data_IF_326519471698
#
_entry.id   IF_326519471698
#
_cell.length_a   1.000
_cell.length_b   1.000
_cell.length_c   1.000
_cell.angle_alpha   90.00
_cell.angle_beta   90.00
_cell.angle_gamma   90.00
#
_symmetry.space_group_name_H-M   'P 1'
#
loop_
_entity.id
_entity.type
_entity.pdbx_description
1 polymer ?
#
# COMPACT_ATOMS: atom_id res chain seq x y z
N UNK A 1 15.87 12.42 -21.50
CA UNK A 1 15.38 11.76 -19.85
C UNK A 1 14.21 11.67 -19.17
N UNK A 2 13.73 12.84 -19.40
CA UNK A 2 12.29 13.46 -18.55
C UNK A 2 10.81 12.15 -19.23
N UNK A 3 11.43 12.50 -20.45
CA UNK A 3 9.93 12.09 -21.37
C UNK A 3 9.88 10.48 -21.60
N UNK A 4 10.84 10.14 -21.46
CA UNK A 4 10.65 8.60 -21.66
C UNK A 4 9.88 7.89 -20.38
N UNK A 5 10.35 8.53 -18.93
CA UNK A 5 9.50 8.10 -17.67
C UNK A 5 8.02 8.16 -17.61
N UNK A 6 7.76 9.45 -18.26
CA UNK A 6 6.11 9.85 -18.58
C UNK A 6 5.59 8.63 -19.51
N UNK A 7 6.47 8.25 -20.24
CA UNK A 7 5.56 6.90 -21.13
C UNK A 7 5.55 5.81 -20.11
N UNK A 8 6.74 5.45 -19.37
CA UNK A 8 6.61 3.99 -18.84
C UNK A 8 5.79 4.04 -18.00
N UNK A 9 5.40 4.98 -17.09
CA UNK A 9 4.30 5.43 -16.08
C UNK A 9 2.80 5.30 -17.09
N UNK A 10 2.68 5.54 -17.91
CA UNK A 10 1.20 6.09 -18.46
C UNK A 10 1.16 4.67 -19.20
N UNK A 11 1.85 3.56 -19.52
CA UNK A 11 1.81 2.44 -20.24
C UNK A 11 1.57 1.42 -18.60
N UNK A 12 1.97 1.52 -18.02
CA UNK A 12 1.71 0.79 -16.69
C UNK A 12 0.70 1.38 -15.63
N UNK A 13 -0.22 2.24 -15.82
CA UNK A 13 -0.98 2.21 -15.69
C UNK A 13 -2.40 2.23 -16.38
N UNK A 14 -2.00 2.18 -18.06
CA UNK A 14 -2.63 1.54 -19.11
C UNK A 14 -2.85 -0.05 -19.25
N UNK A 15 -2.13 -0.59 -18.56
CA UNK A 15 -2.14 -1.75 -19.20
C UNK A 15 -2.97 -2.85 -17.75
N UNK A 16 -3.37 -2.18 -17.02
CA UNK A 16 -4.18 -3.06 -16.11
C UNK A 16 -5.43 -3.45 -16.16
N UNK A 17 -5.72 -2.57 -17.00
CA UNK A 17 -7.25 -2.77 -17.28
C UNK A 17 -7.22 -4.14 -18.58
N UNK A 18 -6.48 -4.00 -19.37
CA UNK A 18 -6.45 -5.53 -20.09
C UNK A 18 -6.79 -6.42 -19.62
N UNK A 19 -7.04 -6.67 -18.36
CA UNK A 19 -7.02 -8.53 -17.34
C UNK A 19 -8.18 -8.41 -16.79
N UNK A 20 -8.88 -7.23 -17.36
CA UNK A 20 -10.51 -6.89 -16.43
C UNK A 20 -11.75 -7.33 -17.59
N UNK A 21 -11.67 -8.15 -18.34
CA UNK A 21 -12.46 -8.66 -19.56
C UNK A 21 -13.13 -10.06 -19.24
N UNK A 22 -13.78 -9.87 -17.71
CA UNK A 22 -14.73 -11.08 -17.48
C UNK A 22 -15.20 -11.21 -16.10
N UNK A 23 -14.22 -10.03 -15.36
CA UNK A 23 -14.75 -9.73 -13.50
C UNK A 23 -15.48 -9.29 -13.15
N UNK A 24 -17.13 -8.75 -13.24
CA UNK A 24 -17.83 -8.23 -12.71
C UNK A 24 -17.79 -7.20 -11.34
N UNK A 25 -18.44 -5.92 -11.88
CA UNK A 25 -17.76 -4.99 -10.92
C UNK A 25 -18.94 -5.77 -9.71
N UNK A 26 -17.99 -5.63 -8.42
CA UNK A 26 -18.12 -6.59 -7.24
C UNK A 26 -16.44 -6.60 -6.38
N UNK A 27 -15.30 -6.00 -6.49
CA UNK A 27 -14.39 -6.33 -6.24
C UNK A 27 -14.23 -6.34 -4.51
N UNK A 28 -14.91 -5.47 -4.00
CA UNK A 28 -15.00 -4.88 -2.52
C UNK A 28 -15.49 -6.18 -1.67
N UNK A 29 -16.82 -6.80 -2.63
CA UNK A 29 -17.68 -7.95 -1.78
C UNK A 29 -17.35 -9.35 -2.08
N UNK A 30 -16.13 -9.45 -2.92
CA UNK A 30 -15.77 -10.85 -3.22
C UNK A 30 -14.38 -11.37 -2.45
N UNK A 31 -13.95 -10.27 -1.64
CA UNK A 31 -12.17 -10.73 -1.09
C UNK A 31 -12.64 -11.80 0.24
N UNK A 32 -14.05 -10.92 0.71
CA UNK A 32 -14.36 -11.95 1.85
C UNK A 32 -15.23 -13.28 1.98
N UNK A 33 -16.22 -13.11 0.84
CA UNK A 33 -16.86 -14.32 -0.03
C UNK A 33 -16.10 -15.61 -0.43
N UNK A 34 -14.80 -15.75 -0.78
CA UNK A 34 -14.50 -16.61 -1.37
C UNK A 34 -13.65 -17.57 -0.40
N UNK A 35 -14.14 -17.83 0.71
CA UNK A 35 -13.36 -18.90 1.63
C UNK A 35 -14.14 -19.40 2.45
N UNK A 36 -15.83 -19.10 2.16
CA UNK A 36 -16.60 -19.48 2.93
C UNK A 36 -17.58 -20.72 2.42
N UNK A 37 -16.87 -21.44 1.44
CA UNK A 37 -17.30 -22.28 0.21
C UNK A 37 -16.17 -23.80 0.39
N UNK A 38 -15.12 -23.81 1.53
CA UNK A 38 -14.69 -24.73 1.13
C UNK A 38 -14.18 -26.10 2.72
N UNK A 39 -15.45 -25.88 3.22
CA UNK A 39 -15.75 -27.21 3.80
C UNK A 39 -16.86 -27.95 3.60
N UNK A 40 -16.50 -29.05 3.24
CA UNK A 40 -17.45 -29.79 2.76
C UNK A 40 -17.47 -30.24 1.93
N UNK A 41 -16.45 -31.22 0.77
CA UNK A 41 -16.97 -31.96 0.29
C UNK A 41 -15.48 -32.96 -0.18
N UNK A 42 -14.88 -33.95 0.68
CA UNK A 42 -14.34 -35.12 0.28
C UNK A 42 -14.75 -36.19 -0.50
N UNK A 43 -15.48 -35.99 -1.60
CA UNK A 43 -15.57 -37.41 -2.10
C UNK A 43 -14.84 -37.73 -3.61
N UNK A 44 -14.58 -38.71 -3.39
CA UNK A 44 -13.44 -39.77 -4.16
C UNK A 44 -13.98 -39.76 -5.31
N UNK A 45 -13.59 -38.90 -5.88
CA UNK A 45 -13.41 -38.92 -7.80
C UNK A 45 -11.90 -38.99 -8.29
N UNK A 46 -12.04 -39.61 -8.56
CA UNK A 46 -10.70 -39.87 -9.13
C UNK A 46 -10.71 -39.08 -10.85
N UNK A 47 -10.01 -37.80 -10.35
CA UNK A 47 -10.24 -36.29 -11.37
C UNK A 47 -9.23 -36.19 -12.12
N UNK A 48 -9.18 -36.77 -13.05
CA UNK A 48 -8.29 -36.83 -14.54
C UNK A 48 -7.42 -35.37 -14.27
N UNK A 49 -6.33 -34.99 -13.87
CA UNK A 49 -5.82 -34.23 -14.08
C UNK A 49 -5.56 -33.57 -15.37
N UNK A 50 -6.23 -32.38 -15.66
CA UNK A 50 -6.35 -32.00 -16.86
C UNK A 50 -5.10 -31.49 -17.46
N UNK A 51 -3.54 -31.80 -17.99
CA UNK A 51 -2.75 -31.05 -18.04
C UNK A 51 -2.59 -29.60 -18.12
N UNK A 52 -2.12 -28.90 -17.11
CA UNK A 52 -1.83 -27.70 -17.21
C UNK A 52 -1.05 -27.06 -18.54
N UNK A 53 -1.60 -26.42 -19.25
CA UNK A 53 -1.49 -26.22 -20.89
C UNK A 53 0.13 -25.41 -20.50
N UNK A 54 1.05 -25.63 -21.40
CA UNK A 54 2.57 -25.09 -21.46
C UNK A 54 2.36 -23.33 -21.49
N UNK A 55 1.38 -23.04 -22.47
CA UNK A 55 0.75 -21.86 -21.72
C UNK A 55 0.50 -20.90 -21.14
N UNK A 56 -0.11 -21.86 -20.15
CA UNK A 56 -0.57 -21.43 -18.47
C UNK A 56 0.59 -21.45 -17.78
N UNK A 57 1.88 -22.22 -18.00
CA UNK A 57 2.65 -21.93 -17.14
C UNK A 57 3.94 -20.76 -17.16
N UNK A 58 4.02 -20.46 -18.56
CA UNK A 58 4.55 -19.07 -19.07
C UNK A 58 3.91 -17.87 -19.05
N UNK A 59 2.77 -17.74 -18.95
CA UNK A 59 2.27 -17.27 -18.07
C UNK A 59 2.21 -16.64 -16.66
N UNK A 60 2.19 -17.74 -16.18
CA UNK A 60 2.79 -17.62 -14.44
C UNK A 60 3.96 -17.41 -14.10
N UNK A 61 4.98 -17.77 -14.57
CA UNK A 61 6.62 -17.40 -14.53
C UNK A 61 6.57 -16.08 -15.23
N UNK A 62 6.06 -15.16 -16.44
CA UNK A 62 5.99 -14.09 -16.57
C UNK A 62 5.29 -12.85 -15.08
N UNK A 63 4.25 -13.57 -15.03
CA UNK A 63 3.73 -12.48 -13.67
C UNK A 63 4.97 -12.52 -12.56
N UNK A 64 5.18 -13.66 -12.25
CA UNK A 64 5.71 -13.91 -10.93
C UNK A 64 7.37 -13.11 -11.06
N UNK A 65 7.88 -12.81 -12.43
CA UNK A 65 9.21 -11.95 -12.85
C UNK A 65 8.47 -10.65 -12.79
N UNK A 66 7.55 -10.24 -12.89
CA UNK A 66 7.32 -8.76 -13.35
C UNK A 66 6.97 -8.54 -11.99
N UNK A 67 6.25 -8.94 -11.28
CA UNK A 67 6.19 -9.24 -9.71
C UNK A 67 7.71 -8.62 -8.91
N UNK A 68 8.21 -9.77 -9.33
CA UNK A 68 10.09 -9.80 -8.41
C UNK A 68 10.88 -8.70 -9.17
N UNK A 69 10.85 -8.43 -10.68
CA UNK A 69 11.93 -7.26 -10.63
C UNK A 69 11.02 -5.88 -11.32
N UNK A 70 9.69 -6.20 -11.99
CA UNK A 70 9.42 -5.13 -12.71
C UNK A 70 8.62 -3.87 -11.70
N UNK A 71 8.00 -4.43 -10.42
CA UNK A 71 7.65 -3.77 -9.51
C UNK A 71 8.88 -2.86 -8.81
N UNK A 72 9.65 -3.54 -8.19
CA UNK A 72 11.43 -2.58 -7.60
C UNK A 72 11.60 -1.86 -8.68
N UNK A 73 11.93 -2.11 -10.25
CA UNK A 73 12.04 -1.07 -10.85
C UNK A 73 11.87 0.02 -11.01
N UNK A 74 10.75 -0.02 -11.42
CA UNK A 74 9.91 1.40 -11.27
C UNK A 74 9.66 2.16 -10.13
N UNK A 75 9.18 1.50 -8.71
CA UNK A 75 9.58 2.17 -7.72
C UNK A 75 10.86 2.88 -7.80
N UNK A 76 12.34 2.25 -8.15
CA UNK A 76 13.18 2.49 -7.82
C UNK A 76 13.57 3.92 -8.89
N UNK A 77 12.94 3.60 -10.29
CA UNK A 77 13.06 4.77 -11.28
C UNK A 77 12.02 5.84 -11.19
N UNK A 78 11.21 5.78 -9.96
CA UNK A 78 10.23 6.84 -9.79
C UNK A 78 11.14 7.41 -8.65
N UNK A 79 11.82 6.93 -7.23
CA UNK A 79 11.73 7.43 -6.39
C UNK A 79 13.34 8.22 -6.55
N UNK A 80 14.26 8.00 -7.65
CA UNK A 80 15.43 8.57 -7.93
C UNK A 80 14.74 10.15 -9.13
N UNK A 81 13.70 10.06 -9.54
CA UNK A 81 12.83 11.14 -10.17
C UNK A 81 12.28 12.25 -9.25
N UNK A 82 12.07 11.33 -8.37
CA UNK A 82 10.91 12.27 -7.60
C UNK A 82 11.34 12.62 -6.19
N UNK A 83 12.02 11.67 -5.44
CA UNK A 83 12.68 12.33 -3.87
C UNK A 83 13.94 12.27 -3.84
N UNK A 84 15.10 13.06 -4.89
CA UNK A 84 16.30 13.64 -4.90
C UNK A 84 16.99 12.42 -4.82
N UNK A 85 16.89 11.16 -4.57
CA UNK A 85 17.44 9.98 -4.52
C UNK A 85 19.15 10.37 -5.72
N UNK A 86 20.45 9.93 -4.66
CA UNK A 86 21.24 10.60 -5.56
C UNK A 86 21.98 11.78 -5.29
N UNK A 87 21.04 12.82 -5.05
CA UNK A 87 21.30 13.97 -5.02
C UNK A 87 22.59 14.33 -3.82
N UNK A 88 22.66 13.16 -2.56
CA UNK A 88 24.03 13.49 -1.58
C UNK A 88 24.95 12.28 -1.61
N UNK A 89 26.45 12.76 -1.74
CA UNK A 89 27.58 11.95 -1.45
C UNK A 89 27.69 11.46 -0.28
N UNK A 90 27.42 11.32 0.27
CA UNK A 90 27.42 11.35 1.96
C UNK A 90 25.94 10.86 2.22
N UNK A 91 26.18 9.58 3.11
CA UNK A 91 25.29 8.92 4.24
C UNK A 91 24.58 10.31 5.24
N UNK A 92 22.80 10.11 4.96
CA UNK A 92 21.96 11.14 6.72
C UNK A 92 21.54 9.93 6.69
N UNK A 93 21.53 10.29 8.40
CA UNK A 93 20.60 9.86 9.29
C UNK A 93 19.63 10.56 9.64
N UNK A 94 18.54 10.38 9.78
CA UNK A 94 17.52 10.71 10.48
C UNK A 94 16.78 10.35 11.30
N UNK A 95 16.75 11.54 12.19
CA UNK A 95 15.69 11.18 13.47
C UNK A 95 14.05 12.01 13.34
N UNK A 96 13.53 11.08 13.11
CA UNK A 96 12.35 11.70 12.26
C UNK A 96 10.95 11.17 13.60
N UNK A 97 11.43 10.65 14.32
CA UNK A 97 10.34 10.26 15.62
C UNK A 97 9.13 9.65 14.93
N UNK A 98 8.01 9.10 15.75
CA UNK A 98 6.69 8.70 15.42
C UNK A 98 5.42 9.68 15.37
N UNK A 99 5.02 9.65 16.55
CA UNK A 99 3.41 10.77 16.54
C UNK A 99 3.73 11.97 17.30
N UNK A 100 3.92 13.29 17.07
CA UNK A 100 4.14 14.17 17.46
C UNK A 100 3.80 15.79 17.33
N UNK A 101 3.92 16.85 17.10
CA UNK A 101 3.93 17.94 17.18
C UNK A 101 5.20 18.50 16.35
N UNK A 102 6.05 17.71 16.74
CA UNK A 102 7.77 18.14 16.11
C UNK A 102 8.15 17.14 15.54
N UNK A 103 6.88 15.82 15.21
CA UNK A 103 7.89 14.94 14.50
C UNK A 103 7.88 15.03 12.82
N UNK A 104 8.31 14.30 12.30
CA UNK A 104 8.81 14.84 10.46
C UNK A 104 6.84 14.01 10.36
N UNK A 105 6.73 15.30 9.19
CA UNK A 105 5.01 15.18 8.67
C UNK A 105 3.94 14.85 9.70
N UNK A 106 4.64 15.43 11.02
CA UNK A 106 3.02 15.05 12.34
C UNK A 106 3.23 13.42 12.42
N UNK A 107 3.90 12.74 11.57
CA UNK A 107 3.72 11.12 12.13
C UNK A 107 2.43 10.42 10.78
N UNK A 108 2.06 11.22 10.13
CA UNK A 108 1.06 10.65 8.36
C UNK A 108 2.20 9.97 7.60
N UNK A 109 3.62 10.69 7.70
CA UNK A 109 4.45 9.49 6.99
C UNK A 109 4.68 7.70 7.07
N UNK A 110 4.83 7.81 8.98
CA UNK A 110 4.81 6.82 9.55
C UNK A 110 3.47 5.76 9.16
N UNK A 111 2.56 6.57 8.81
CA UNK A 111 1.15 6.00 8.77
C UNK A 111 0.96 5.56 7.42
N UNK A 112 1.64 6.24 6.36
CA UNK A 112 2.05 6.16 5.37
C UNK A 112 2.48 4.77 4.92
N UNK A 113 3.57 4.85 5.46
CA UNK A 113 4.92 3.56 5.71
C UNK A 113 4.16 2.30 5.69
N UNK A 114 3.44 2.33 7.25
CA UNK A 114 2.39 0.91 7.54
C UNK A 114 1.63 0.64 6.32
N UNK A 115 0.67 1.56 6.04
CA UNK A 115 0.20 1.38 5.21
C UNK A 115 0.40 0.91 3.65
N UNK A 116 1.28 1.46 3.49
CA UNK A 116 1.49 0.76 1.77
C UNK A 116 2.47 -0.24 2.13
N UNK A 117 3.16 -0.85 3.03
CA UNK A 117 3.86 -2.29 3.42
C UNK A 117 2.46 -2.99 3.25
N UNK A 118 1.58 -2.73 4.53
CA UNK A 118 0.42 -3.50 4.33
C UNK A 118 -0.06 -3.85 3.01
N UNK A 119 -0.42 -3.02 2.17
CA UNK A 119 -1.34 -3.26 0.99
C UNK A 119 -0.39 -3.49 -0.04
N UNK A 120 1.18 -3.71 -0.40
CA UNK A 120 2.50 -4.13 -1.03
C UNK A 120 2.31 -6.24 -0.76
N UNK A 121 2.07 -6.29 0.44
CA UNK A 121 2.31 -7.02 1.21
C UNK A 121 0.88 -8.06 0.48
N UNK A 122 -0.11 -7.90 0.86
CA UNK A 122 -1.50 -8.58 0.54
C UNK A 122 -1.41 -8.57 -0.72
N UNK A 123 -1.11 -7.65 -1.72
CA UNK A 123 -1.05 -7.46 -3.12
C UNK A 123 0.00 -8.63 -3.86
N UNK A 124 1.40 -8.73 -3.34
CA UNK A 124 2.35 -9.35 -3.31
C UNK A 124 2.06 -10.76 -2.95
N UNK A 125 1.08 -11.46 -1.69
CA UNK A 125 1.06 -12.54 -1.80
C UNK A 125 -0.37 -12.95 -2.46
N UNK A 126 -1.32 -12.11 -3.11
CA UNK A 126 -2.37 -13.05 -3.97
C UNK A 126 -1.38 -13.66 -5.27
N UNK A 127 -0.65 -12.71 -5.63
CA UNK A 127 -0.27 -12.38 -7.00
C UNK A 127 0.66 -13.89 -7.07
N UNK A 128 1.64 -14.07 -5.98
CA UNK A 128 2.38 -15.64 -5.44
C UNK A 128 1.47 -16.73 -5.12
N UNK A 129 0.57 -16.27 -4.51
CA UNK A 129 -0.23 -17.68 -4.64
C UNK A 129 -0.98 -18.02 -5.73
N UNK A 130 -1.37 -17.58 -7.00
CA UNK A 130 -1.57 -17.42 -8.06
C UNK A 130 -0.39 -18.34 -8.80
N UNK A 131 0.82 -17.63 -8.70
CA UNK A 131 1.71 -18.29 -9.68
C UNK A 131 2.30 -19.45 -8.75
N UNK A 132 2.27 -19.45 -7.47
CA UNK A 132 3.18 -20.81 -6.64
C UNK A 132 2.10 -22.10 -6.67
N UNK A 133 1.24 -21.42 -6.74
CA UNK A 133 0.01 -22.87 -6.51
C UNK A 133 -0.28 -23.38 -4.69
N UNK A 134 -0.13 -21.99 -4.20
CA UNK A 134 -0.23 -22.26 -3.23
C UNK A 134 0.57 -22.37 -1.99
N UNK A 135 1.61 -22.96 -2.24
CA UNK A 135 2.89 -23.14 -1.39
C UNK A 135 3.21 -22.31 -0.42
N UNK A 136 4.34 -22.66 0.27
CA UNK A 136 4.62 -21.72 1.21
C UNK A 136 5.68 -20.51 0.95
N UNK A 137 6.20 -20.70 -0.56
CA UNK A 137 6.90 -19.83 -1.29
C UNK A 137 6.36 -18.48 -1.48
N UNK A 138 4.88 -18.35 -1.56
CA UNK A 138 3.97 -16.73 -1.65
C UNK A 138 4.66 -16.38 -0.50
N UNK A 139 4.35 -16.79 0.76
CA UNK A 139 5.04 -15.90 1.99
C UNK A 139 6.59 -15.47 1.73
N UNK A 140 7.60 -16.27 1.52
CA UNK A 140 8.99 -15.57 1.41
C UNK A 140 8.87 -14.38 0.35
N UNK A 141 8.34 -14.94 -0.69
CA UNK A 141 8.49 -13.98 -2.10
C UNK A 141 7.96 -12.27 -1.43
N UNK A 142 6.46 -12.67 -1.09
CA UNK A 142 6.00 -11.26 -0.85
C UNK A 142 6.67 -11.08 0.62
N UNK A 143 6.89 -11.37 1.62
CA UNK A 143 7.92 -10.76 2.69
C UNK A 143 8.70 -10.31 2.24
N UNK A 144 9.68 -10.83 1.25
CA UNK A 144 10.90 -10.44 0.76
C UNK A 144 11.13 -9.15 0.05
N UNK A 145 10.04 -9.46 -0.88
CA UNK A 145 9.78 -8.12 -1.89
C UNK A 145 9.17 -6.77 -1.10
N UNK A 146 8.03 -7.09 -0.04
CA UNK A 146 7.81 -5.96 0.65
C UNK A 146 8.80 -5.36 1.67
N UNK A 147 9.67 -6.35 2.21
CA UNK A 147 10.73 -5.41 2.83
C UNK A 147 12.09 -4.77 2.35
N UNK A 148 12.03 -5.64 1.11
CA UNK A 148 13.15 -4.87 0.10
C UNK A 148 12.73 -3.96 -0.37
N UNK A 149 11.43 -3.67 -0.88
CA UNK A 149 11.24 -1.95 -0.81
C UNK A 149 11.38 -0.94 0.59
N UNK A 150 11.12 -1.64 1.15
CA UNK A 150 11.26 -0.66 2.74
C UNK A 150 12.59 -0.04 2.67
N UNK A 151 13.68 -1.17 2.97
CA UNK A 151 14.75 -0.90 3.03
C UNK A 151 15.91 0.20 1.99
N UNK A 152 14.65 -0.02 0.47
CA UNK A 152 15.27 0.48 -0.91
C UNK A 152 14.88 1.87 -0.47
N UNK A 153 13.40 2.10 -0.11
CA UNK A 153 13.18 3.78 -0.31
C UNK A 153 14.11 4.17 1.27
N UNK A 154 14.19 3.51 2.46
CA UNK A 154 15.36 4.03 3.34
C UNK A 154 17.05 4.33 3.06
N UNK A 155 17.34 3.29 2.34
CA UNK A 155 18.39 3.51 1.69
C UNK A 155 19.19 4.56 0.59
N UNK A 156 17.45 5.11 0.01
CA UNK A 156 17.69 5.63 -1.30
C UNK A 156 17.72 7.13 -0.46
N UNK A 157 16.48 7.23 0.51
CA UNK A 157 16.47 8.44 1.35
C UNK A 157 17.91 9.51 2.34
N UNK A 158 18.71 7.70 2.58
CA UNK A 158 19.89 8.08 3.08
C UNK A 158 20.74 9.11 2.34
N UNK A 159 20.85 9.24 0.92
CA UNK A 159 21.21 10.10 0.33
C UNK A 159 20.43 10.78 -0.90
N UNK A 160 19.28 11.33 -0.73
CA UNK A 160 18.45 12.10 -0.52
C UNK A 160 18.88 13.61 -0.23
N UNK A 161 18.61 14.36 -1.04
CA UNK A 161 18.94 16.05 -0.79
C UNK A 161 17.95 16.33 0.47
N UNK A 162 16.89 16.15 1.20
CA UNK A 162 16.73 16.15 2.36
C UNK A 162 16.18 15.55 3.46
N UNK A 163 15.55 14.26 2.86
CA UNK A 163 15.73 12.73 3.96
C UNK A 163 16.43 12.30 4.40
N UNK A 164 16.42 11.30 4.44
CA UNK A 164 17.72 10.46 5.67
C UNK A 164 17.05 9.35 5.59
N UNK A 165 18.11 8.45 6.30
CA UNK A 165 17.48 6.81 6.76
C UNK A 165 16.99 6.75 8.09
N UNK A 166 15.40 6.76 7.79
CA UNK A 166 14.93 6.79 9.31
C UNK A 166 14.78 5.30 9.74
N UNK A 167 15.11 4.73 10.78
CA UNK A 167 14.85 3.69 11.32
C UNK A 167 13.46 3.49 11.53
N UNK A 168 12.53 4.24 11.72
CA UNK A 168 11.20 4.43 12.33
C UNK A 168 10.39 3.84 11.68
N UNK A 169 10.67 4.22 10.16
CA UNK A 169 10.23 3.87 9.41
C UNK A 169 10.19 2.30 8.60
N UNK A 170 11.32 1.24 8.62
CA UNK A 170 11.50 0.08 8.80
C UNK A 170 10.94 -0.33 9.70
N UNK A 171 10.62 0.35 11.44
CA UNK A 171 10.33 -0.30 12.45
C UNK A 171 8.20 -0.56 11.89
N UNK A 172 7.88 0.49 11.22
CA UNK A 172 6.19 0.73 10.97
C UNK A 172 5.81 0.21 9.73
N UNK A 173 6.89 -0.25 8.54
CA UNK A 173 6.86 -1.22 7.68
C UNK A 173 7.06 -2.64 8.04
N UNK A 174 7.32 -2.59 9.02
CA UNK A 174 7.55 -4.40 9.13
C UNK A 174 6.10 -4.25 10.05
N UNK A 175 5.64 -3.46 11.13
CA UNK A 175 4.18 -3.60 11.43
C UNK A 175 3.25 -3.70 10.38
N UNK A 176 3.08 -2.86 9.32
CA UNK A 176 2.44 -2.77 8.00
C UNK A 176 2.02 -4.65 7.52
N UNK A 177 3.73 -4.94 7.24
CA UNK A 177 3.61 -6.28 6.73
C UNK A 177 2.83 -7.51 7.51
N UNK A 178 3.30 -7.05 9.42
CA UNK A 178 2.95 -8.02 10.08
C UNK A 178 1.16 -7.93 10.24
N UNK A 179 1.02 -7.43 10.63
CA UNK A 179 -1.30 -6.80 10.25
C UNK A 179 -1.28 -7.61 8.81
N UNK A 180 -0.63 -7.31 7.48
CA UNK A 180 -1.10 -7.54 6.62
C UNK A 180 -0.77 -9.64 6.59
N UNK A 181 0.22 -10.20 7.37
CA UNK A 181 0.52 -11.15 7.41
C UNK A 181 -0.56 -11.97 8.45
N UNK A 182 -1.01 -11.48 9.19
CA UNK A 182 -1.89 -12.09 10.31
C UNK A 182 -3.42 -11.80 9.34
N UNK A 183 -3.66 -11.24 8.89
CA UNK A 183 -5.16 -11.28 8.12
C UNK A 183 -4.67 -12.30 7.31
N UNK A 184 -3.61 -12.08 5.76
CA UNK A 184 -3.62 -13.39 5.01
C UNK A 184 -4.04 -14.85 5.75
N UNK A 185 -3.16 -15.28 7.03
CA UNK A 185 -2.68 -16.18 7.90
C UNK A 185 -4.59 -16.79 8.36
N UNK A 186 -5.06 -15.51 9.22
CA UNK A 186 -6.43 -16.26 9.48
C UNK A 186 -7.13 -15.00 9.22
N UNK A 187 -7.94 -16.13 8.71
CA UNK A 187 -9.57 -15.15 8.12
C UNK A 187 -10.27 -14.86 8.96
N UNK A 188 -9.90 -15.22 10.21
CA UNK A 188 -10.69 -14.46 11.20
C UNK A 188 -10.31 -13.04 11.42
N UNK A 189 -8.82 -12.99 11.59
CA UNK A 189 -8.64 -11.35 11.47
C UNK A 189 -8.71 -10.68 10.72
N UNK A 190 -9.35 -11.58 9.58
CA UNK A 190 -9.40 -10.65 8.23
C UNK A 190 -10.24 -10.49 8.13
N UNK A 191 -11.54 -10.91 8.86
CA UNK A 191 -12.94 -10.43 9.17
C UNK A 191 -12.81 -9.51 9.88
N UNK A 192 -12.46 -9.08 10.57
CA UNK A 192 -12.54 -8.05 11.53
C UNK A 192 -11.51 -6.63 11.25
N UNK A 193 -10.68 -6.96 10.80
CA UNK A 193 -9.42 -5.76 10.93
C UNK A 193 -9.21 -5.49 9.19
N UNK A 194 -8.76 -4.10 8.71
CA UNK A 194 -7.92 -3.62 7.57
C UNK A 194 -7.69 -2.50 7.92
N UNK A 195 -6.44 -2.11 7.06
CA UNK A 195 -6.33 -0.98 7.18
C UNK A 195 -6.35 -0.34 5.05
N UNK A 196 -7.19 0.93 5.61
CA UNK A 196 -7.10 1.76 4.47
C UNK A 196 -6.73 3.21 4.49
N UNK A 197 -6.74 3.91 3.46
CA UNK A 197 -6.63 5.32 3.43
C UNK A 197 -7.95 6.23 2.65
N UNK A 198 -7.48 7.54 2.96
CA UNK A 198 -8.75 8.26 1.98
C UNK A 198 -8.05 9.43 1.35
N UNK A 199 -7.99 9.80 0.53
CA UNK A 199 -6.92 10.53 -0.32
C UNK A 199 -7.53 11.78 -0.96
N UNK A 200 -7.92 13.27 -0.36
CA UNK A 200 -8.16 14.53 -1.13
C UNK A 200 -7.35 15.39 -1.07
N UNK A 201 -6.84 15.95 -1.87
CA UNK A 201 -5.53 16.29 -2.33
C UNK A 201 -5.85 18.16 -1.45
N UNK A 202 -5.07 18.20 -1.05
CA UNK A 202 -4.55 19.84 -0.55
C UNK A 202 -4.77 21.27 -1.37
N UNK A 203 -4.94 21.97 -1.06
CA UNK A 203 -5.58 23.01 -1.71
C UNK A 203 -3.75 23.97 -2.31
N UNK A 204 -2.99 23.50 -2.07
CA UNK A 204 -1.29 23.49 -2.29
C UNK A 204 -1.14 22.51 -3.70
N UNK A 205 -1.93 20.97 -3.51
CA UNK A 205 -1.02 20.27 -4.53
C UNK A 205 -2.10 20.47 -5.67
N UNK A 206 -3.13 20.92 -5.27
CA UNK A 206 -4.48 21.28 -6.85
C UNK A 206 -3.81 22.54 -7.38
N UNK A 207 -2.76 22.95 -7.57
CA UNK A 207 -2.55 24.51 -7.70
C UNK A 207 -1.18 23.67 -8.40
N UNK A 208 -0.59 22.66 -8.42
CA UNK A 208 0.52 22.10 -9.04
C UNK A 208 0.29 21.29 -10.17
N UNK A 209 -0.09 21.90 -11.46
CA UNK A 209 -0.38 21.22 -12.49
C UNK A 209 0.50 20.25 -13.13
N UNK A 210 1.44 20.21 -13.06
CA UNK A 210 3.16 19.75 -13.63
C UNK A 210 3.29 18.62 -12.59
N UNK A 211 2.62 18.23 -11.40
CA UNK A 211 3.41 17.39 -10.75
C UNK A 211 2.37 16.12 -9.56
N UNK A 212 1.07 16.19 -10.54
CA UNK A 212 0.02 14.93 -9.34
C UNK A 212 0.97 13.87 -9.84
N UNK A 213 1.72 13.10 -9.96
CA UNK A 213 2.51 11.93 -9.66
C UNK A 213 3.31 12.10 -8.17
N UNK A 214 3.28 13.50 -8.20
CA UNK A 214 3.81 13.59 -6.21
C UNK A 214 2.61 13.38 -5.40
N UNK A 215 1.70 12.98 -5.68
CA UNK A 215 0.37 13.02 -4.64
C UNK A 215 0.89 11.69 -3.05
N UNK A 216 1.77 10.88 -3.43
CA UNK A 216 2.18 10.64 -1.83
C UNK A 216 2.75 11.36 -1.16
N UNK A 217 3.57 12.42 -1.37
CA UNK A 217 4.11 13.17 -0.80
C UNK A 217 2.50 14.52 -0.17
N UNK A 218 1.88 14.38 -0.62
CA UNK A 218 0.76 15.27 -0.41
C UNK A 218 0.06 14.68 1.35
N UNK A 219 1.35 14.49 1.99
CA UNK A 219 0.48 14.07 3.59
C UNK A 219 -0.42 14.68 4.45
N UNK A 220 -0.34 15.91 3.90
CA UNK A 220 -1.85 16.55 4.91
C UNK A 220 -3.03 16.32 3.92
N UNK A 221 -2.96 15.43 2.42
CA UNK A 221 -4.38 14.94 1.93
C UNK A 221 -4.67 13.25 2.42
N UNK A 222 -4.21 12.83 2.90
CA UNK A 222 -4.18 11.68 3.42
C UNK A 222 -4.69 12.16 4.62
N UNK A 223 -5.54 10.35 4.82
CA UNK A 223 -6.22 10.16 6.10
C UNK A 223 -5.67 8.70 6.13
N UNK A 224 -5.73 7.85 7.14
CA UNK A 224 -5.24 6.47 7.26
C UNK A 224 -5.79 6.05 8.23
N UNK A 225 -6.62 5.04 8.17
CA UNK A 225 -7.89 4.28 9.31
C UNK A 225 -7.38 2.73 9.62
N UNK A 226 -7.71 2.75 10.67
CA UNK A 226 -7.39 1.08 10.87
C UNK A 226 -9.28 0.63 11.05
N UNK A 227 -9.93 0.09 10.22
CA UNK A 227 -11.03 -0.74 9.70
C UNK A 227 -11.46 -1.69 10.70
N UNK A 228 -12.38 -1.54 11.67
CA UNK A 228 -13.50 -2.72 12.36
C UNK A 228 -14.56 -2.96 11.79
N UNK A 229 -14.06 -4.11 11.04
CA UNK A 229 -15.25 -4.52 10.51
C UNK A 229 -16.50 -5.60 10.90
N UNK A 230 -17.79 -5.03 11.18
CA UNK A 230 -18.59 -5.42 12.08
C UNK A 230 -19.28 -7.34 11.90
N UNK A 231 -18.74 -7.26 10.15
CA UNK A 231 -18.84 -8.50 9.27
C UNK A 231 -18.16 -10.06 10.16
N UNK A 232 -16.89 -9.52 11.14
CA UNK A 232 -16.45 -10.69 11.76
C UNK A 232 -17.41 -11.02 13.03
N UNK A 233 -18.11 -10.96 13.30
CA UNK A 233 -18.75 -11.39 14.24
C UNK A 233 -19.77 -12.53 13.50
N UNK A 234 -19.95 -12.39 12.45
CA UNK A 234 -21.17 -13.44 11.83
C UNK A 234 -20.13 -14.50 11.56
N UNK A 235 -18.92 -14.35 11.08
CA UNK A 235 -17.89 -15.10 11.43
C UNK A 235 -17.43 -15.99 12.53
N UNK A 236 -17.87 -15.25 13.58
CA UNK A 236 -17.61 -16.33 14.69
C UNK A 236 -19.16 -17.16 15.15
N UNK A 237 -19.75 -16.84 14.42
CA UNK A 237 -21.11 -18.07 13.99
C UNK A 237 -22.11 -17.21 15.43
N UNK A 238 -21.88 -15.67 15.56
CA UNK A 238 -23.29 -15.37 15.94
C UNK A 238 -24.00 -14.87 15.42
N UNK A 239 -25.74 -15.01 15.86
CA UNK A 239 -26.38 -14.75 15.18
C UNK A 239 -26.58 -12.98 15.39
N UNK A 240 -26.19 -12.32 14.19
CA UNK A 240 -26.32 -11.02 14.19
C UNK A 240 -27.23 -10.46 13.26
N UNK A 241 -27.92 -9.13 12.52
CA UNK A 241 -28.40 -8.82 11.84
C UNK A 241 -27.53 -8.77 10.75
N UNK A 242 -28.35 -9.45 9.52
CA UNK A 242 -27.39 -9.35 7.74
C UNK A 242 -27.01 -7.85 7.81
N UNK A 243 -27.22 -6.79 8.18
CA UNK A 243 -26.88 -5.44 7.64
C UNK A 243 -25.38 -4.91 8.45
N UNK A 244 -25.23 -5.86 9.74
CA UNK A 244 -24.03 -4.90 9.89
C UNK A 244 -22.68 -5.73 9.26
N UNK A 245 -23.04 -7.05 8.32
CA UNK A 245 -22.01 -7.29 7.26
C UNK A 245 -21.10 -6.00 6.00
N UNK A 246 -22.23 -4.72 6.69
CA UNK A 246 -22.06 -3.75 6.00
C UNK A 246 -21.55 -2.42 6.79
N UNK A 247 -21.11 -2.80 8.21
CA UNK A 247 -21.18 -1.50 8.89
C UNK A 247 -19.19 -1.98 9.60
N UNK A 248 -18.98 -1.10 8.99
CA UNK A 248 -17.64 -0.91 9.86
C UNK A 248 -17.37 0.40 10.62
N UNK A 249 -16.55 0.15 11.73
CA UNK A 249 -16.01 1.42 12.27
C UNK A 249 -14.90 1.75 12.47
N UNK A 250 -14.73 2.91 11.88
CA UNK A 250 -13.20 3.19 11.43
C UNK A 250 -12.30 4.53 12.49
N UNK A 251 -11.07 3.46 12.76
CA UNK A 251 -10.40 4.93 13.39
C UNK A 251 -9.39 5.38 12.63
N UNK A 252 -9.81 6.23 12.70
CA UNK A 252 -8.54 7.50 11.67
C UNK A 252 -7.92 8.26 12.24
N UNK A 253 -6.71 8.85 11.47
CA UNK A 253 -5.75 9.67 11.92
C UNK A 253 -5.09 10.42 10.64
N UNK A 254 -5.12 12.12 10.74
CA UNK A 254 -4.54 13.25 9.81
C UNK A 254 -3.40 13.76 10.52
N UNK A 255 -2.73 14.32 9.80
CA UNK A 255 -2.12 15.54 9.95
C UNK A 255 -2.74 16.67 9.20
N UNK A 256 -2.32 17.94 9.29
CA UNK A 256 -2.25 19.39 8.50
C UNK A 256 -1.60 20.31 9.01
N UNK A 257 -0.55 20.79 7.80
CA UNK A 257 0.06 22.09 8.33
C UNK A 257 1.05 21.19 8.32
N UNK A 258 1.95 20.21 8.51
CA UNK A 258 3.57 20.09 8.14
C UNK A 258 4.26 19.83 6.87
N UNK A 259 3.38 19.61 5.94
CA UNK A 259 4.13 19.53 4.51
C UNK A 259 4.70 20.91 4.40
N UNK A 260 6.01 20.18 3.37
CA UNK A 260 6.86 21.70 3.40
C UNK A 260 6.14 22.67 2.60
N UNK A 261 5.09 22.47 1.82
CA UNK A 261 4.21 23.35 0.89
C UNK A 261 3.21 23.83 1.81
N UNK A 262 2.63 23.52 2.67
CA UNK A 262 2.08 24.11 3.26
C UNK A 262 2.84 25.12 4.56
N UNK A 263 3.95 25.13 4.46
CA UNK A 263 4.96 26.14 5.30
C UNK A 263 5.65 26.98 4.52
N UNK A 264 5.40 28.29 4.50
CA UNK A 264 5.97 29.64 3.87
C UNK A 264 5.51 29.55 2.70
N UNK A 265 5.80 30.90 1.93
CA UNK A 265 5.14 31.43 0.67
C UNK A 265 5.44 31.04 -0.13
N UNK A 266 3.80 30.59 -0.20
CA UNK A 266 4.27 29.98 -1.83
C UNK A 266 3.61 30.79 -2.85
N UNK A 267 4.63 30.93 -4.13
CA UNK A 267 4.28 31.58 -5.65
C UNK A 267 2.83 31.61 -6.07
N UNK A 268 2.37 30.40 -5.47
CA UNK A 268 1.05 30.00 -6.47
C UNK A 268 -0.08 30.03 -5.40
N UNK A 269 0.15 30.51 -4.13
CA UNK A 269 -0.85 30.44 -2.80
C UNK A 269 -0.93 32.14 -2.02
N UNK A 270 -0.62 33.10 -2.82
CA UNK A 270 0.10 34.65 -1.78
C UNK A 270 -0.72 34.76 -0.55
N UNK A 271 -1.90 34.50 -0.23
CA UNK A 271 -2.86 34.29 0.74
C UNK A 271 -2.51 33.01 1.68
N UNK A 272 -1.95 32.34 1.65
CA UNK A 272 -2.11 31.27 2.69
C UNK A 272 -0.73 31.47 3.72
N UNK A 273 -1.71 31.60 4.91
CA UNK A 273 -1.17 31.73 6.24
C UNK A 273 -0.73 30.68 6.54
N UNK A 274 0.68 29.87 6.84
CA UNK A 274 1.09 28.84 7.34
C UNK A 274 0.40 28.07 8.51
N UNK A 275 -0.44 27.17 8.33
CA UNK A 275 -1.92 26.56 8.73
C UNK A 275 -0.83 26.23 10.39
N UNK A 276 -1.86 26.06 11.10
CA UNK A 276 -1.29 25.65 12.31
C UNK A 276 -0.93 24.09 12.26
N UNK A 277 0.26 23.63 12.99
CA UNK A 277 0.42 22.28 13.00
C UNK A 277 -1.21 21.41 13.44
N UNK A 278 -1.66 20.76 13.07
CA UNK A 278 -2.17 19.69 13.79
C UNK A 278 -2.64 18.12 13.25
N UNK A 279 -2.60 17.81 14.58
CA UNK A 279 -2.30 15.75 14.57
C UNK A 279 -4.07 15.69 14.95
N UNK A 280 -4.59 15.09 13.99
CA UNK A 280 -6.33 14.27 14.75
C UNK A 280 -6.77 13.03 14.69
N UNK A 281 -7.06 12.49 16.12
CA UNK A 281 -7.56 10.96 15.74
C UNK A 281 -8.62 11.11 15.68
N UNK A 282 -9.51 10.52 15.14
CA UNK A 282 -11.58 10.73 14.16
C UNK A 282 -11.67 8.90 14.57
N UNK A 283 -13.02 8.78 14.92
CA UNK A 283 -13.55 7.41 15.01
C UNK A 283 -15.01 7.75 14.02
#
# INVERSE_FOLDING_TARGET
MKRITHALILLLLVSIPAVSTGMPLGWSARLGAAHLGQTERRSDAEDGAVPETAGSNTTKTTVRYLTLVGVPTILLSFAFSAWGWGDRSTWLWANEGYFGKNTYEGGADKTAHMFSHYMVFRASYNIFNYTESGGRAKWYYSTITTSAMGLAIELGDAYAGQNGFAYEDLIVDAVGIGIAALCERFPLVDSFVALSAEYYPTKYFRHRPNKLWLFPDDYSGWKFLINFKLAGFKDLGLDVPDFLRYIMIDVGYYCRGYTKYEQGPSKYVSSYANPEKKQNLFI
#
